data_IF_103441667559
#
_entry.id   IF_103441667559
#
_cell.length_a   1.000
_cell.length_b   1.000
_cell.length_c   1.000
_cell.angle_alpha   90.00
_cell.angle_beta   90.00
_cell.angle_gamma   90.00
#
_symmetry.space_group_name_H-M   'P 1'
#
loop_
_entity.id
_entity.type
_entity.pdbx_description
1 polymer ?
#
# COMPACT_ATOMS: atom_id res chain seq x y z
N UNK A 1 7.14 1.64 11.82
CA UNK A 1 6.49 0.28 11.59
C UNK A 1 5.77 -0.13 12.94
N UNK A 2 4.21 0.26 13.34
CA UNK A 2 3.50 0.20 14.66
C UNK A 2 3.26 -1.33 14.97
N UNK A 3 3.11 -2.21 14.47
CA UNK A 3 2.87 -3.91 14.29
C UNK A 3 4.25 -4.30 15.06
N UNK A 4 4.04 -5.70 15.34
CA UNK A 4 5.06 -6.77 15.52
C UNK A 4 5.85 -7.27 14.81
N UNK A 5 7.01 -7.46 15.00
CA UNK A 5 8.25 -8.10 14.07
C UNK A 5 7.24 -9.70 13.74
N UNK A 6 6.51 -10.44 14.28
CA UNK A 6 5.80 -11.85 14.21
C UNK A 6 4.47 -11.44 13.46
N UNK A 7 3.97 -10.29 13.39
CA UNK A 7 2.88 -10.01 12.30
C UNK A 7 3.23 -9.00 11.16
N UNK A 8 4.79 -8.67 10.99
CA UNK A 8 5.10 -8.41 9.55
C UNK A 8 5.46 -9.91 8.84
N UNK A 9 6.38 -10.49 9.96
CA UNK A 9 6.83 -12.03 9.44
C UNK A 9 5.92 -12.93 8.64
N UNK A 10 4.49 -12.64 9.32
CA UNK A 10 3.54 -13.62 8.79
C UNK A 10 2.68 -12.84 8.03
N UNK A 11 2.72 -11.77 7.94
CA UNK A 11 1.98 -10.91 6.29
C UNK A 11 2.83 -10.91 5.45
N UNK A 12 4.06 -10.72 5.45
CA UNK A 12 5.03 -11.28 4.49
C UNK A 12 5.09 -12.92 3.85
N UNK A 13 5.15 -13.96 4.76
CA UNK A 13 5.05 -15.16 4.45
C UNK A 13 3.76 -15.42 3.93
N UNK A 14 2.06 -14.91 4.11
CA UNK A 14 0.95 -14.67 3.34
C UNK A 14 1.10 -14.49 1.68
N UNK A 15 2.06 -13.26 1.59
CA UNK A 15 1.94 -12.71 0.58
C UNK A 15 3.08 -13.15 -0.57
N UNK A 16 4.22 -13.60 -0.24
CA UNK A 16 4.87 -14.94 -0.97
C UNK A 16 5.88 -15.65 -0.65
N UNK A 17 4.68 -16.45 0.88
CA UNK A 17 5.35 -18.14 1.40
C UNK A 17 6.64 -17.83 2.23
N UNK A 18 7.78 -17.52 1.53
CA UNK A 18 9.21 -17.86 1.42
C UNK A 18 9.65 -16.56 0.97
N UNK A 19 10.99 -16.59 1.41
CA UNK A 19 12.39 -15.91 0.45
C UNK A 19 12.78 -16.73 -0.41
N UNK A 20 13.19 -18.35 -0.49
CA UNK A 20 13.32 -18.90 -1.46
C UNK A 20 12.11 -18.81 -2.83
N UNK A 21 10.79 -18.72 -1.92
CA UNK A 21 9.42 -18.72 -3.70
C UNK A 21 9.65 -17.24 -3.99
N UNK A 22 9.77 -16.12 -3.70
CA UNK A 22 9.51 -15.00 -4.08
C UNK A 22 11.39 -14.83 -5.03
N UNK A 23 12.17 -15.28 -4.99
CA UNK A 23 13.25 -15.50 -5.74
C UNK A 23 13.21 -16.06 -6.58
N UNK A 24 12.50 -17.53 -6.39
CA UNK A 24 11.65 -18.13 -7.57
C UNK A 24 11.09 -17.44 -8.54
N UNK A 25 9.91 -16.93 -7.90
CA UNK A 25 8.60 -16.30 -8.85
C UNK A 25 8.55 -15.41 -8.60
N UNK A 26 8.53 -14.26 -7.46
CA UNK A 26 8.47 -12.97 -7.64
C UNK A 26 9.40 -12.05 -7.82
N UNK A 27 10.17 -12.08 -8.38
CA UNK A 27 11.69 -10.78 -8.21
C UNK A 27 11.01 -10.17 -9.68
N UNK A 28 9.92 -10.33 -10.47
CA UNK A 28 9.41 -9.88 -11.95
C UNK A 28 8.44 -9.67 -11.46
N UNK A 29 7.95 -8.45 -11.94
CA UNK A 29 6.22 -7.85 -11.97
C UNK A 29 5.70 -9.27 -12.58
N UNK A 30 4.36 -9.07 -11.72
CA UNK A 30 3.45 -9.87 -11.74
C UNK A 30 2.03 -9.37 -12.40
N UNK A 31 0.57 -9.83 -12.29
CA UNK A 31 -0.46 -9.39 -12.87
C UNK A 31 -1.49 -10.39 -12.22
N UNK A 32 -2.02 -10.06 -10.78
CA UNK A 32 -2.73 -10.88 -10.03
C UNK A 32 -4.82 -11.09 -10.95
N UNK A 33 -4.59 -10.46 -11.77
CA UNK A 33 -6.29 -10.35 -12.38
C UNK A 33 -7.01 -9.45 -11.85
N UNK A 34 -8.24 -9.24 -12.26
CA UNK A 34 -9.18 -8.11 -11.91
C UNK A 34 -9.14 -6.88 -12.26
N UNK A 35 -8.98 -5.83 -11.18
CA UNK A 35 -8.71 -4.44 -11.81
C UNK A 35 -7.26 -4.06 -11.06
N UNK A 36 -6.13 -5.19 -11.04
CA UNK A 36 -4.97 -4.85 -10.28
C UNK A 36 -4.31 -4.61 -11.73
N UNK A 37 -2.83 -3.61 -11.52
CA UNK A 37 -2.06 -3.02 -12.23
C UNK A 37 -0.85 -3.98 -12.59
N UNK A 38 0.74 -3.64 -12.57
CA UNK A 38 1.28 -4.28 -12.25
C UNK A 38 2.22 -4.38 -10.82
N UNK A 39 1.79 -5.42 -10.33
CA UNK A 39 2.26 -5.85 -9.23
C UNK A 39 3.82 -6.15 -8.94
N UNK A 40 4.44 -5.80 -8.15
CA UNK A 40 6.15 -5.91 -7.96
C UNK A 40 6.44 -5.93 -6.37
N UNK A 41 7.46 -6.68 -5.97
CA UNK A 41 8.05 -6.66 -4.86
C UNK A 41 7.06 -7.21 -3.35
N UNK A 42 6.61 -6.94 -2.47
CA UNK A 42 5.77 -7.63 -1.89
C UNK A 42 4.34 -6.77 -1.94
N UNK A 43 3.57 -7.32 -2.95
CA UNK A 43 1.85 -6.89 -3.07
C UNK A 43 1.90 -5.42 -3.32
N UNK A 44 2.94 -5.12 -3.90
CA UNK A 44 2.68 -3.45 -4.66
C UNK A 44 2.50 -3.48 -5.83
N UNK A 45 1.48 -3.00 -6.15
CA UNK A 45 0.22 -2.36 -6.89
C UNK A 45 0.70 -1.53 -7.71
N UNK A 46 1.25 -0.84 -8.89
CA UNK A 46 2.14 0.25 -9.46
C UNK A 46 0.43 1.09 -10.16
N UNK A 47 -0.12 -0.05 -10.48
CA UNK A 47 -1.18 0.57 -11.18
C UNK A 47 -2.64 1.77 -10.20
N UNK A 48 -2.55 0.66 -9.04
CA UNK A 48 -3.60 1.53 -7.95
C UNK A 48 -2.42 2.09 -7.00
N UNK A 49 -1.33 2.66 -7.22
CA UNK A 49 -0.36 3.63 -6.49
C UNK A 49 -0.05 4.39 -7.49
N UNK A 50 0.01 6.08 -7.17
CA UNK A 50 0.16 7.21 -8.08
C UNK A 50 1.31 7.36 -8.15
N UNK A 51 2.18 8.41 -9.23
CA UNK A 51 3.40 8.43 -9.75
C UNK A 51 4.29 8.78 -8.54
N UNK A 52 3.64 9.69 -7.70
CA UNK A 52 4.60 10.60 -6.60
C UNK A 52 5.08 10.01 -5.58
N UNK A 53 4.01 8.97 -5.04
CA UNK A 53 4.69 7.89 -4.17
C UNK A 53 5.06 6.53 -4.68
N UNK A 54 5.49 5.93 -6.03
CA UNK A 54 6.03 5.28 -6.49
C UNK A 54 7.43 5.77 -6.46
N UNK A 55 7.66 7.11 -6.90
CA UNK A 55 9.09 7.32 -6.88
C UNK A 55 9.39 7.73 -5.75
N UNK A 56 8.82 7.78 -4.95
CA UNK A 56 9.48 8.40 -3.26
C UNK A 56 9.50 7.04 -2.76
N UNK A 57 8.79 6.02 -3.13
CA UNK A 57 8.86 4.74 -2.16
C UNK A 57 10.04 3.90 -3.00
N UNK A 58 10.28 4.09 -4.45
CA UNK A 58 11.19 3.17 -4.82
C UNK A 58 13.10 4.03 -5.33
N UNK A 59 12.89 5.60 -5.34
CA UNK A 59 13.91 6.33 -5.58
C UNK A 59 15.14 6.00 -5.01
N UNK A 60 16.77 5.48 -5.10
CA UNK A 60 17.93 5.01 -4.92
C UNK A 60 17.33 3.55 -4.40
N UNK A 61 16.71 2.41 -4.38
CA UNK A 61 16.29 1.52 -3.95
C UNK A 61 16.43 0.33 -5.37
N UNK A 62 16.04 0.90 -6.34
CA UNK A 62 16.46 0.10 -7.63
C UNK A 62 17.17 1.11 -8.92
N UNK A 63 17.53 0.86 -10.24
CA UNK A 63 18.01 1.40 -10.87
C UNK A 63 17.05 2.78 -11.60
N UNK A 64 17.21 3.87 -12.45
CA UNK A 64 16.59 4.90 -12.76
C UNK A 64 15.78 4.67 -13.44
N UNK A 65 16.32 3.77 -14.38
CA UNK A 65 15.29 2.76 -15.67
C UNK A 65 14.17 1.84 -15.06
N UNK A 66 14.72 1.29 -14.40
CA UNK A 66 13.45 0.29 -13.80
C UNK A 66 12.45 1.06 -13.08
N UNK A 67 12.61 2.37 -12.31
CA UNK A 67 12.14 2.79 -11.63
C UNK A 67 11.22 3.73 -12.63
N UNK A 68 11.65 4.27 -14.02
CA UNK A 68 10.86 5.17 -14.76
C UNK A 68 10.04 4.22 -15.16
N UNK A 69 9.87 3.07 -16.28
CA UNK A 69 9.11 1.77 -16.57
C UNK A 69 7.83 1.90 -14.69
N UNK A 70 8.42 1.82 -13.67
CA UNK A 70 7.29 1.59 -12.64
C UNK A 70 6.54 2.61 -12.46
N UNK A 71 6.89 3.71 -12.54
CA UNK A 71 6.24 5.31 -12.31
C UNK A 71 5.62 5.09 -13.43
N UNK A 72 5.76 4.84 -15.17
CA UNK A 72 4.68 4.71 -15.94
C UNK A 72 3.98 3.64 -16.16
N UNK A 73 3.89 2.59 -15.34
CA UNK A 73 2.67 1.68 -14.94
C UNK A 73 1.50 2.66 -13.86
N UNK A 74 2.05 3.63 -13.22
CA UNK A 74 0.94 4.11 -12.53
C UNK A 74 -0.17 4.50 -13.64
N UNK A 75 -1.54 4.14 -12.41
CA UNK A 75 -2.49 3.83 -13.40
C UNK A 75 -3.33 2.95 -14.39
N UNK A 76 -2.54 2.22 -14.71
CA UNK A 76 -2.80 1.01 -15.67
C UNK A 76 -3.30 0.05 -14.58
N UNK A 77 -4.44 -0.52 -15.05
CA UNK A 77 -5.37 -1.73 -14.24
C UNK A 77 -6.13 -2.33 -15.22
N UNK A 78 -6.43 -3.82 -14.78
CA UNK A 78 -7.38 -4.51 -15.50
C UNK A 78 -6.91 -4.86 -16.86
N UNK A 79 -7.43 -4.65 -17.95
CA UNK A 79 -6.66 -5.30 -18.98
C UNK A 79 -5.17 -3.92 -19.58
N UNK A 80 -5.80 -3.09 -19.48
CA UNK A 80 -4.37 -2.10 -19.53
C UNK A 80 -2.77 -2.63 -18.73
N UNK A 81 -3.52 -2.94 -17.40
CA UNK A 81 -2.63 -3.49 -16.03
C UNK A 81 -2.01 -4.77 -16.99
N UNK A 82 -2.43 -5.84 -17.11
CA UNK A 82 -2.03 -6.95 -17.66
C UNK A 82 -1.14 -6.68 -18.98
N UNK A 83 -1.44 -5.33 -19.89
CA UNK A 83 -0.50 -5.07 -21.21
C UNK A 83 0.65 -5.10 -20.70
N UNK A 84 0.47 -3.62 -19.26
CA UNK A 84 1.58 -3.17 -18.94
C UNK A 84 2.95 -3.64 -18.42
N UNK A 85 2.01 -4.90 -17.36
CA UNK A 85 2.82 -6.35 -17.22
C UNK A 85 3.42 -6.66 -17.85
N UNK A 86 3.13 -7.08 -19.07
CA UNK A 86 3.97 -7.62 -19.95
C UNK A 86 4.95 -7.02 -20.39
N UNK A 87 4.56 -5.82 -21.14
CA UNK A 87 5.53 -5.17 -21.31
C UNK A 87 7.00 -4.82 -20.89
N UNK A 88 6.84 -4.42 -19.07
CA UNK A 88 7.79 -4.01 -18.16
C UNK A 88 8.62 -5.09 -17.67
N UNK A 89 7.67 -6.76 -17.98
CA UNK A 89 7.99 -7.51 -17.13
C UNK A 89 10.01 -8.03 -16.76
N UNK A 90 10.44 -8.20 -18.01
CA UNK A 90 11.80 -8.53 -18.49
C UNK A 90 12.82 -7.51 -17.95
N UNK A 91 12.40 -6.41 -17.86
CA UNK A 91 12.95 -5.02 -17.60
C UNK A 91 13.43 -4.84 -15.94
N UNK A 92 12.40 -5.26 -15.09
CA UNK A 92 12.32 -5.38 -13.90
C UNK A 92 12.67 -6.14 -13.05
N UNK A 93 13.47 -6.61 -12.19
CA UNK A 93 14.18 -7.53 -11.30
C UNK A 93 14.40 -6.76 -9.66
N UNK A 94 13.60 -7.16 -8.95
CA UNK A 94 13.65 -6.93 -7.59
C UNK A 94 13.99 -8.01 -6.53
N UNK A 95 15.77 -7.83 -6.03
CA UNK A 95 16.32 -8.46 -4.91
C UNK A 95 14.99 -8.48 -3.73
N UNK A 96 15.43 -9.80 -3.15
CA UNK A 96 14.52 -9.69 -1.80
C UNK A 96 14.37 -9.01 -0.82
N UNK A 97 15.84 -8.10 -0.54
CA UNK A 97 16.20 -7.32 0.24
C UNK A 97 15.67 -5.80 0.22
N UNK A 98 15.58 -5.66 -0.84
CA UNK A 98 14.90 -4.58 -1.67
C UNK A 98 13.41 -4.82 -1.58
N UNK A 99 12.94 -5.34 -1.86
CA UNK A 99 11.01 -5.87 -1.74
C UNK A 99 10.63 -5.62 -0.42
N UNK A 100 11.48 -6.50 0.51
CA UNK A 100 11.43 -6.34 2.15
C UNK A 100 11.52 -5.20 2.64
N UNK A 101 12.50 -4.64 2.26
CA UNK A 101 12.81 -2.75 3.00
C UNK A 101 11.59 -2.13 2.73
N UNK A 102 11.24 -1.83 1.13
CA UNK A 102 9.79 -1.39 0.53
C UNK A 102 8.84 -1.98 1.76
N UNK A 103 8.90 -3.08 1.62
CA UNK A 103 7.18 -3.40 2.36
C UNK A 103 7.35 -3.45 3.82
N UNK A 104 8.39 -3.05 4.09
CA UNK A 104 8.68 -2.36 5.86
C UNK A 104 8.62 -1.37 5.79
N UNK A 105 9.68 -0.38 5.19
CA UNK A 105 10.00 1.57 5.45
C UNK A 105 7.81 1.93 4.72
N UNK A 106 7.56 1.22 3.62
CA UNK A 106 6.79 2.19 2.91
C UNK A 106 5.49 1.78 2.85
N UNK A 107 5.37 0.44 2.41
CA UNK A 107 4.13 -0.15 2.44
C UNK A 107 3.27 -0.52 3.52
N UNK A 108 3.72 -1.23 4.55
CA UNK A 108 3.33 -1.71 6.29
C UNK A 108 2.54 -0.39 6.12
N UNK A 109 3.84 0.55 6.99
CA UNK A 109 3.05 1.68 7.04
C UNK A 109 1.82 2.96 6.73
N UNK A 110 1.86 2.55 5.79
CA UNK A 110 0.98 2.78 4.98
C UNK A 110 -0.71 2.45 5.11
N UNK A 111 -0.47 1.10 5.29
CA UNK A 111 -1.89 0.17 5.79
C UNK A 111 -2.12 -0.04 7.48
N UNK A 112 -1.22 0.39 7.86
CA UNK A 112 -1.00 0.61 9.42
C UNK A 112 -1.74 2.24 9.74
N UNK A 113 -1.59 3.20 8.90
CA UNK A 113 -2.55 4.19 8.71
C UNK A 113 -4.11 4.27 8.37
N UNK A 114 -3.86 3.52 7.17
CA UNK A 114 -5.32 3.01 6.68
C UNK A 114 -6.59 2.58 8.19
N UNK A 115 -5.46 1.41 9.19
CA UNK A 115 -5.99 0.60 9.72
C UNK A 115 -6.56 2.12 11.12
N UNK A 116 -5.38 2.66 11.39
CA UNK A 116 -5.63 3.89 12.47
C UNK A 116 -6.69 4.52 12.15
N UNK A 117 -7.05 4.48 10.79
CA UNK A 117 -8.26 5.68 10.33
C UNK A 117 -9.48 5.36 10.59
N UNK A 118 -9.54 4.21 10.55
CA UNK A 118 -10.71 3.14 10.32
C UNK A 118 -11.66 2.34 11.29
N UNK A 119 -10.59 2.46 12.29
CA UNK A 119 -10.98 1.91 13.61
C UNK A 119 -10.87 2.63 14.90
N UNK A 120 -11.37 2.60 15.67
CA UNK A 120 -11.65 3.37 16.99
C UNK A 120 -10.38 2.99 17.76
N UNK A 121 -10.07 3.60 18.78
CA UNK A 121 -9.30 3.12 19.82
C UNK A 121 -8.06 2.23 19.81
N UNK A 122 -7.17 2.20 18.31
CA UNK A 122 -6.50 1.63 17.92
C UNK A 122 -4.88 1.26 19.04
N UNK A 123 -5.15 2.61 19.62
CA UNK A 123 -3.62 2.99 20.56
C UNK A 123 -4.05 2.06 21.77
N UNK A 124 -4.96 1.03 22.12
CA UNK A 124 -4.79 0.37 23.04
C UNK A 124 -5.00 -0.99 22.76
N UNK A 125 -4.37 -1.05 21.58
CA UNK A 125 -4.04 -2.45 21.38
C UNK A 125 -2.18 -2.36 20.95
N UNK A 126 -1.56 -3.35 21.86
CA UNK A 126 -0.52 -4.56 21.67
C UNK A 126 -0.16 -4.05 19.77
N UNK A 127 1.65 -4.66 19.52
CA UNK A 127 1.64 -4.72 18.21
C UNK A 127 1.37 -5.35 17.45
N UNK A 128 1.24 -7.01 18.38
CA UNK A 128 0.37 -8.03 17.56
C UNK A 128 -0.95 -8.25 17.11
N UNK A 129 -1.78 -7.49 18.30
CA UNK A 129 -3.26 -6.83 17.75
C UNK A 129 -3.04 -6.27 16.53
N UNK A 130 -2.77 -4.78 16.63
CA UNK A 130 -2.50 -4.06 15.73
C UNK A 130 -2.07 -4.41 14.23
N UNK A 131 -0.97 -5.36 14.07
CA UNK A 131 -0.75 -6.03 13.47
C UNK A 131 -1.35 -6.97 12.83
N UNK A 132 -2.24 -7.84 13.72
CA UNK A 132 -3.23 -8.42 12.79
C UNK A 132 -4.63 -7.66 11.88
N UNK A 133 -5.02 -6.20 12.55
CA UNK A 133 -5.81 -5.50 12.09
C UNK A 133 -5.33 -5.43 10.80
N UNK A 134 -4.01 -4.83 10.55
CA UNK A 134 -3.44 -4.41 9.34
C UNK A 134 -3.10 -5.63 8.58
N UNK A 135 -2.46 -6.63 8.93
CA UNK A 135 -2.71 -7.75 8.02
C UNK A 135 -4.54 -8.47 7.56
N UNK A 136 -5.40 -8.40 8.30
CA UNK A 136 -6.56 -8.56 7.94
C UNK A 136 -6.81 -7.42 6.62
N UNK A 137 -6.88 -5.99 6.98
CA UNK A 137 -7.20 -4.89 6.23
C UNK A 137 -6.13 -5.26 4.75
N UNK A 138 -4.70 -5.49 4.87
CA UNK A 138 -4.01 -5.71 3.52
C UNK A 138 -4.94 -7.02 2.50
N UNK A 139 -5.51 -7.54 3.57
CA UNK A 139 -6.26 -8.58 2.82
C UNK A 139 -7.47 -8.25 2.24
N UNK A 140 -8.29 -7.39 3.13
CA UNK A 140 -9.52 -7.51 2.85
C UNK A 140 -10.39 -5.97 2.29
N UNK A 141 -9.39 -5.15 2.49
CA UNK A 141 -8.96 -3.59 2.50
C UNK A 141 -9.51 -2.88 3.96
N UNK A 142 -10.09 -1.72 4.00
CA UNK A 142 -10.38 -0.98 4.83
C UNK A 142 -11.97 -1.13 5.00
N UNK A 143 -13.08 -2.26 4.89
CA UNK A 143 -14.30 -2.44 4.59
C UNK A 143 -15.03 -2.50 5.98
N UNK A 144 -14.22 -1.77 6.96
CA UNK A 144 -14.34 -2.16 8.11
C UNK A 144 -16.52 -1.18 8.75
N UNK A 145 -17.04 -0.36 7.74
CA UNK A 145 -17.69 0.15 7.37
C UNK A 145 -18.60 -0.32 6.55
N UNK A 146 -18.32 -1.18 5.56
CA UNK A 146 -19.17 -2.07 3.95
C UNK A 146 -20.26 -2.44 4.56
N UNK A 147 -21.16 -2.49 3.54
CA UNK A 147 -22.32 -3.09 3.87
C UNK A 147 -22.72 -4.84 3.02
N UNK A 148 -23.37 -5.10 3.29
CA UNK A 148 -23.60 -6.57 2.99
C UNK A 148 -22.81 -7.81 3.98
N UNK A 149 -23.67 -9.04 3.24
CA UNK A 149 -23.31 -10.13 4.22
C UNK A 149 -21.82 -10.70 4.84
N UNK A 150 -20.61 -10.20 3.40
CA UNK A 150 -19.29 -10.79 3.56
C UNK A 150 -18.79 -10.04 4.23
N UNK A 151 -19.73 -8.83 4.65
CA UNK A 151 -18.67 -7.69 5.90
C UNK A 151 -19.32 -7.79 7.54
N UNK A 152 -20.00 -8.64 7.53
CA UNK A 152 -20.62 -9.04 8.80
C UNK A 152 -19.39 -8.95 10.13
N UNK A 153 -18.48 -9.40 9.65
CA UNK A 153 -17.30 -9.74 10.94
C UNK A 153 -16.45 -8.50 10.86
N UNK A 154 -16.52 -7.74 9.83
CA UNK A 154 -15.84 -6.48 9.71
C UNK A 154 -16.34 -5.46 10.49
N UNK A 155 -17.75 -5.15 10.13
CA UNK A 155 -18.46 -4.65 10.91
C UNK A 155 -17.99 -4.82 13.03
N UNK A 156 -18.66 -5.85 12.89
CA UNK A 156 -18.59 -6.53 14.69
C UNK A 156 -16.93 -6.23 15.12
N UNK A 157 -15.82 -6.53 14.34
CA UNK A 157 -14.71 -6.02 14.66
C UNK A 157 -14.44 -4.33 14.89
N UNK A 158 -15.44 -3.86 14.27
CA UNK A 158 -15.33 -2.27 14.29
C UNK A 158 -16.24 -2.08 15.79
N UNK A 159 -17.29 -2.42 15.93
CA UNK A 159 -17.96 -2.15 17.22
C UNK A 159 -17.37 -2.82 18.39
N UNK A 160 -17.11 -4.32 18.09
CA UNK A 160 -15.60 -4.31 19.33
C UNK A 160 -14.88 -2.97 19.49
N UNK A 161 -14.03 -3.05 18.53
CA UNK A 161 -13.22 -1.66 18.63
C UNK A 161 -13.92 -0.97 19.38
N UNK A 162 -15.30 0.27 18.95
CA UNK A 162 -15.72 0.98 19.97
C UNK A 162 -15.80 0.55 21.26
N UNK A 163 -16.37 -0.36 21.65
CA UNK A 163 -16.80 -0.84 23.00
C UNK A 163 -15.58 -1.47 23.58
N UNK A 164 -14.18 -1.23 23.14
CA UNK A 164 -12.86 -1.85 23.63
C UNK A 164 -13.25 -3.47 24.16
N UNK A 165 -14.17 -4.09 23.24
CA UNK A 165 -14.31 -5.65 23.49
C UNK A 165 -13.22 -6.61 22.87
N UNK A 166 -11.82 -5.84 22.84
CA UNK A 166 -10.80 -6.80 21.99
C UNK A 166 -10.84 -7.91 22.40
N UNK A 167 -11.22 -8.71 23.20
CA UNK A 167 -11.12 -10.00 23.85
C UNK A 167 -11.94 -10.73 22.64
N UNK A 168 -13.48 -10.11 21.77
CA UNK A 168 -13.92 -11.04 21.03
C UNK A 168 -13.44 -11.01 19.48
N UNK A 169 -12.23 -9.86 19.33
CA UNK A 169 -11.77 -9.90 17.87
C UNK A 169 -11.34 -11.60 17.28
N UNK A 170 -10.63 -12.35 18.24
CA UNK A 170 -10.25 -13.82 17.59
C UNK A 170 -11.59 -14.35 17.11
N UNK A 171 -12.61 -14.10 17.54
CA UNK A 171 -13.87 -15.17 17.18
C UNK A 171 -14.40 -14.42 15.74
N UNK A 172 -14.32 -12.92 15.36
CA UNK A 172 -14.75 -12.75 14.39
C UNK A 172 -14.01 -12.75 13.00
N UNK A 173 -12.88 -13.13 13.43
CA UNK A 173 -11.90 -13.79 12.70
C UNK A 173 -11.40 -15.07 12.12
N UNK A 174 -11.68 -15.59 13.14
CA UNK A 174 -12.66 -17.04 12.71
C UNK A 174 -13.55 -16.89 11.94
N UNK A 175 -14.59 -16.60 12.43
CA UNK A 175 -15.89 -16.34 11.69
C UNK A 175 -16.09 -16.28 10.21
N UNK A 176 -14.67 -15.55 9.78
CA UNK A 176 -14.77 -14.92 8.77
C UNK A 176 -14.25 -16.03 7.42
N UNK A 177 -13.92 -17.34 8.06
CA UNK A 177 -13.76 -18.52 7.40
C UNK A 177 -14.69 -18.93 6.17
N UNK A 178 -16.27 -18.53 6.94
CA UNK A 178 -17.11 -18.98 6.15
C UNK A 178 -16.97 -18.57 4.72
N UNK A 179 -16.76 -17.43 4.50
CA UNK A 179 -16.38 -16.69 3.29
C UNK A 179 -15.55 -17.71 1.95
N UNK A 180 -14.64 -18.04 2.73
CA UNK A 180 -13.55 -19.24 1.74
C UNK A 180 -13.98 -20.73 2.67
N UNK A 181 -15.01 -21.35 2.01
CA UNK A 181 -14.91 -22.48 2.65
C UNK A 181 -13.65 -24.02 2.35
N UNK A 182 -13.65 -23.15 0.95
CA UNK A 182 -12.94 -24.39 0.30
C UNK A 182 -11.18 -23.67 0.10
N UNK A 183 -11.39 -22.48 0.76
CA UNK A 183 -9.86 -21.95 0.86
C UNK A 183 -9.05 -22.17 2.05
N UNK A 184 -8.33 -22.96 2.08
CA UNK A 184 -7.35 -23.82 3.21
C UNK A 184 -6.26 -22.78 3.55
N UNK A 185 -5.91 -22.08 2.61
CA UNK A 185 -4.78 -21.28 2.83
C UNK A 185 -5.19 -19.94 3.59
N UNK A 186 -6.71 -19.72 3.19
CA UNK A 186 -7.28 -18.45 4.08
C UNK A 186 -7.80 -18.43 5.23
N UNK A 187 -8.29 -20.12 5.67
CA UNK A 187 -8.38 -20.82 6.32
C UNK A 187 -7.44 -20.39 7.65
N UNK A 188 -6.71 -21.00 7.44
CA UNK A 188 -4.91 -21.15 8.14
C UNK A 188 -5.00 -19.49 8.33
N UNK A 189 -4.51 -18.47 7.34
CA UNK A 189 -4.73 -17.31 8.00
C UNK A 189 -5.43 -16.88 9.07
N UNK A 190 -6.46 -16.48 9.20
CA UNK A 190 -7.76 -16.21 9.70
C UNK A 190 -7.58 -17.15 10.67
N UNK A 191 -6.96 -18.32 10.89
CA UNK A 191 -7.16 -18.86 12.52
C UNK A 191 -5.39 -18.87 13.26
N UNK A 192 -4.17 -18.16 12.60
CA UNK A 192 -2.92 -18.21 12.63
C UNK A 192 -3.08 -16.28 13.17
N UNK A 193 -3.67 -15.74 12.17
CA UNK A 193 -4.57 -14.49 12.77
C UNK A 193 -5.11 -14.25 14.28
N UNK A 194 -5.97 -14.82 14.28
CA UNK A 194 -7.01 -15.13 15.30
C UNK A 194 -5.83 -15.76 17.28
N UNK A 195 -5.02 -16.27 16.77
CA UNK A 195 -4.25 -16.63 17.23
C UNK A 195 -2.83 -16.01 17.94
N UNK A 196 -2.34 -15.27 17.04
CA UNK A 196 -2.02 -13.90 17.27
C UNK A 196 -2.02 -13.31 17.85
N UNK A 197 -3.47 -12.61 17.68
CA UNK A 197 -4.18 -11.41 18.14
C UNK A 197 -4.76 -11.87 20.25
N UNK A 198 -4.60 -13.40 20.29
CA UNK A 198 -4.73 -13.72 21.19
C UNK A 198 -3.45 -13.59 22.30
N UNK A 199 -2.77 -13.86 21.65
CA UNK A 199 -0.93 -13.51 22.03
C UNK A 199 -0.83 -11.98 22.57
N UNK A 200 -1.46 -11.00 21.59
CA UNK A 200 -1.54 -9.79 21.75
C UNK A 200 -2.34 -9.09 22.97
N UNK A 201 -3.43 -9.78 23.12
CA UNK A 201 -4.28 -9.36 24.15
C UNK A 201 -3.27 -9.92 26.03
N UNK A 202 -2.83 -10.50 26.05
CA UNK A 202 -1.71 -10.71 26.80
C UNK A 202 -0.54 -9.38 26.88
N UNK A 203 0.11 -9.22 26.11
CA UNK A 203 1.01 -8.40 25.72
C UNK A 203 1.09 -7.04 26.41
N UNK A 204 1.83 -6.75 26.69
CA UNK A 204 1.77 -4.44 27.20
C UNK A 204 1.35 -4.17 25.97
N UNK A 205 0.78 -2.94 26.17
CA UNK A 205 0.60 -2.21 25.06
C UNK A 205 1.48 -1.09 24.83
N UNK A 206 2.17 -1.12 24.27
CA UNK A 206 3.18 -0.05 23.77
C UNK A 206 3.16 1.83 23.65
N UNK A 207 2.93 2.02 25.25
CA UNK A 207 2.60 3.64 25.23
C UNK A 207 3.35 3.87 24.37
N UNK A 208 2.85 5.26 23.62
CA UNK A 208 3.61 6.32 22.86
C UNK A 208 3.74 6.96 23.85
N UNK A 209 5.54 6.33 23.15
CA UNK A 209 6.87 7.57 24.19
C UNK A 209 6.48 8.90 23.51
N UNK A 210 6.05 10.10 23.94
CA UNK A 210 6.41 11.32 23.20
C UNK A 210 7.58 11.40 22.70
N UNK A 211 6.95 11.71 21.07
CA UNK A 211 8.13 11.92 20.15
C UNK A 211 9.19 12.62 21.55
N UNK A 212 10.34 12.56 21.48
CA UNK A 212 11.67 13.37 21.95
C UNK A 212 11.74 14.52 20.70
N UNK A 213 11.51 15.55 21.24
CA UNK A 213 11.65 16.82 20.02
C UNK A 213 12.80 16.41 18.83
N UNK A 214 12.35 16.52 17.61
CA UNK A 214 13.51 16.21 17.00
C UNK A 214 14.77 17.58 17.20
N UNK A 215 15.77 16.88 18.16
CA UNK A 215 17.05 17.50 17.77
C UNK A 215 17.74 17.57 16.20
N UNK A 216 17.19 18.34 15.23
CA UNK A 216 18.13 18.60 14.21
C UNK A 216 19.58 18.57 14.53
N UNK A 217 20.02 17.84 14.35
CA UNK A 217 21.65 18.54 14.67
C UNK A 217 21.98 19.55 13.05
N UNK A 218 23.02 20.32 13.92
CA UNK A 218 23.33 21.53 13.49
C UNK A 218 24.07 21.25 11.93
N UNK A 219 22.90 21.53 11.26
CA UNK A 219 23.22 21.40 9.97
C UNK A 219 24.49 22.23 9.52
N UNK A 220 25.88 21.65 9.62
CA UNK A 220 27.13 22.51 8.90
C UNK A 220 26.92 23.10 7.63
N UNK A 221 27.07 24.23 7.00
CA UNK A 221 27.12 24.29 5.37
C UNK A 221 27.72 23.99 5.07
N UNK A 222 27.27 23.26 4.22
CA UNK A 222 28.33 22.66 2.80
C UNK A 222 28.71 24.07 2.01
N UNK A 223 29.43 23.87 1.63
CA UNK A 223 29.33 25.06 0.40
C UNK A 223 28.92 24.85 -0.93
N UNK A 224 28.26 26.12 -0.99
CA UNK A 224 27.41 26.13 -2.21
C UNK A 224 28.14 25.83 -3.92
N UNK A 225 27.93 25.07 -4.18
CA UNK A 225 28.79 24.86 -5.61
C UNK A 225 27.96 26.09 -6.39
N UNK A 226 29.42 26.41 -7.07
CA UNK A 226 29.25 27.61 -7.78
C UNK A 226 27.78 27.86 -9.23
N UNK A 227 27.18 28.64 -9.50
CA UNK A 227 25.88 28.45 -10.23
C UNK A 227 26.22 28.84 -11.82
N UNK A 228 25.66 27.38 -12.61
CA UNK A 228 25.92 27.29 -13.81
C UNK A 228 25.48 29.07 -14.28
N UNK A 229 26.50 28.95 -15.31
CA UNK A 229 26.03 30.36 -16.28
C UNK A 229 25.27 29.98 -17.72
N UNK A 230 24.43 30.88 -17.21
CA UNK A 230 23.37 31.60 -18.37
C UNK A 230 22.66 30.62 -19.60
N UNK A 231 21.47 30.56 -19.23
CA UNK A 231 20.61 30.08 -20.04
C UNK A 231 19.63 30.90 -19.69
N UNK A 232 18.89 31.80 -20.59
CA UNK A 232 17.76 32.79 -20.94
C UNK A 232 16.72 31.54 -20.72
N UNK A 233 16.04 32.89 -19.59
CA UNK A 233 14.60 31.95 -19.57
C UNK A 233 13.43 31.73 -20.44
N UNK A 234 12.82 30.84 -20.90
CA UNK A 234 11.86 31.08 -21.97
C UNK A 234 10.41 31.72 -21.08
N UNK A 235 10.22 32.94 -22.10
CA UNK A 235 8.77 33.16 -22.02
C UNK A 235 7.76 32.46 -21.54
N UNK A 236 7.32 32.65 -20.44
CA UNK A 236 6.05 32.37 -19.23
C UNK A 236 5.06 32.49 -20.82
N UNK A 237 4.03 31.55 -21.28
CA UNK A 237 2.68 32.31 -21.61
C UNK A 237 1.77 31.84 -20.65
N UNK A 238 0.89 32.66 -19.91
CA UNK A 238 0.11 32.56 -18.49
C UNK A 238 -0.56 31.43 -18.88
N UNK A 239 -0.87 30.26 -18.14
CA UNK A 239 -1.74 29.87 -17.81
C UNK A 239 -3.74 30.06 -18.00
N UNK A 240 -3.98 31.24 -18.20
CA UNK A 240 -4.93 32.14 -18.25
C UNK A 240 -5.64 32.10 -20.26
N UNK A 241 -4.56 32.19 -20.20
CA UNK A 241 -4.63 31.81 -22.48
C UNK A 241 -5.13 30.87 -22.57
N UNK A 242 -4.56 29.86 -22.04
CA UNK A 242 -4.38 28.19 -22.67
C UNK A 242 -6.08 27.44 -22.61
N UNK A 243 -6.60 28.37 -20.61
CA UNK A 243 -8.31 27.48 -20.65
C UNK A 243 -9.39 28.33 -21.95
N UNK A 244 -8.92 29.77 -22.79
CA UNK A 244 -10.00 30.44 -23.21
C UNK A 244 -9.63 29.50 -24.74
N UNK A 245 -9.29 28.77 -25.07
CA UNK A 245 -8.36 28.29 -26.56
C UNK A 245 -9.39 27.14 -26.42
N UNK A 246 -9.56 26.21 -24.89
CA UNK A 246 -9.82 24.83 -25.30
C UNK A 246 -11.71 24.72 -25.51
N UNK A 247 -12.02 26.28 -24.68
CA UNK A 247 -13.77 26.35 -24.37
C UNK A 247 -14.21 26.75 -25.80
N UNK A 248 -13.40 27.75 -26.84
CA UNK A 248 -13.70 27.99 -28.24
C UNK A 248 -13.77 26.20 -29.28
N UNK A 249 -13.10 25.61 -28.68
CA UNK A 249 -12.97 24.27 -30.02
C UNK A 249 -14.01 23.30 -29.34
N UNK A 250 -14.38 23.21 -27.92
CA UNK A 250 -15.39 22.23 -27.59
C UNK A 250 -17.14 22.66 -28.38
N UNK A 251 -17.11 23.88 -28.51
CA UNK A 251 -18.87 24.44 -28.96
C UNK A 251 -18.53 24.49 -30.35
N UNK A 252 -17.38 24.74 -31.22
CA UNK A 252 -17.50 24.54 -32.52
C UNK A 252 -17.87 22.81 -33.45
N UNK A 253 -17.50 21.76 -32.34
CA UNK A 253 -17.35 20.51 -32.98
C UNK A 253 -19.00 19.95 -32.62
N UNK A 254 -19.91 20.76 -31.95
CA UNK A 254 -21.10 20.13 -32.09
C UNK A 254 -22.34 20.40 -33.09
N UNK A 255 -21.79 21.42 -33.84
CA UNK A 255 -23.06 22.25 -35.20
C UNK A 255 -22.81 21.65 -36.63
N UNK A 256 -21.63 20.38 -36.98
CA UNK A 256 -21.38 19.96 -37.95
C UNK A 256 -21.78 18.42 -38.03
N UNK A 257 -23.28 18.14 -38.06
CA UNK A 257 -23.46 16.65 -38.26
C UNK A 257 -25.13 17.04 -38.74
N UNK A 258 -25.59 17.77 -39.55
CA UNK A 258 -26.98 17.59 -40.18
C UNK A 258 -26.61 17.08 -42.03
N UNK A 259 -26.73 16.22 -42.16
CA UNK A 259 -27.28 15.90 -43.70
C UNK A 259 -28.09 14.42 -43.77
#
# INVERSE_FOLDING_TARGET
MRSSQAAFDKIVGWEVSSQAVYQAKYRRPEWPGEQSGPTVGIGYDLGQTDKATIHADWFGRVPTSMLDLMVAASGKTGAAGKAATAAIRNDIDIPWEVALAVHKECVLPRWEAKVAKALPNTEFLSADCFGVLTSLTFNRGASFAAQGDRYIEMRAIKAHMAAKEFAKIPDELRAMKRLWPDSRGLRDRRDAEAALFERGLHAPVAMPTPAAPSQVPPITPQPVPPAPAGIDPPQAASAFELIAKLITAIIGAFKGSKS
#
